data_IF_245087495496
#
_entry.id   IF_245087495496
#
_cell.length_a   1.000
_cell.length_b   1.000
_cell.length_c   1.000
_cell.angle_alpha   90.00
_cell.angle_beta   90.00
_cell.angle_gamma   90.00
#
_symmetry.space_group_name_H-M   'P 1'
#
loop_
_entity.id
_entity.type
_entity.pdbx_description
1 polymer ?
#
# COMPACT_ATOMS: atom_id res chain seq x y z
N UNK A 1 -6.78 1.14 -2.11
CA UNK A 1 -5.52 0.24 -2.35
C UNK A 1 -5.72 -0.79 -1.86
N UNK A 2 -5.17 -1.99 -2.98
CA UNK A 2 -5.31 -3.39 -2.16
C UNK A 2 -4.16 -3.85 -2.20
N UNK A 3 -3.60 -5.03 -1.26
CA UNK A 3 -2.73 -5.65 -0.88
C UNK A 3 -3.03 -7.17 -0.99
N UNK A 4 -2.13 -7.79 -1.49
CA UNK A 4 -2.92 -9.34 -1.66
C UNK A 4 -1.41 -9.97 -1.54
N UNK A 5 -1.90 -11.29 -1.37
CA UNK A 5 -0.58 -12.40 -1.34
C UNK A 5 -1.14 -13.54 -1.85
N UNK A 6 -0.55 -14.80 -2.25
CA UNK A 6 -0.79 -16.08 -2.27
C UNK A 6 0.39 -17.06 -2.47
N UNK A 7 0.09 -18.22 -2.03
CA UNK A 7 1.03 -19.36 -1.99
C UNK A 7 0.86 -19.82 -3.34
N UNK A 8 2.15 -20.75 -3.42
CA UNK A 8 2.44 -21.16 -5.07
C UNK A 8 1.27 -22.52 -5.08
N UNK A 9 0.75 -22.25 -6.09
CA UNK A 9 0.01 -23.61 -7.01
C UNK A 9 0.13 -24.70 -6.76
N UNK A 10 2.25 -24.70 -7.47
CA UNK A 10 2.64 -26.00 -7.45
C UNK A 10 2.96 -26.75 -6.04
N UNK A 11 2.75 -26.37 -4.40
CA UNK A 11 3.04 -26.83 -3.91
C UNK A 11 1.77 -27.41 -3.03
N UNK A 12 1.33 -28.36 -3.95
CA UNK A 12 0.04 -28.76 -3.27
C UNK A 12 -0.12 -29.95 -2.16
N UNK A 13 0.96 -29.89 -1.40
CA UNK A 13 1.25 -30.49 -0.71
C UNK A 13 1.45 -29.95 0.74
N UNK A 14 1.19 -28.44 0.73
CA UNK A 14 0.85 -27.85 1.95
C UNK A 14 -0.61 -27.00 2.02
N UNK A 15 -0.21 -26.24 3.24
CA UNK A 15 -1.57 -25.56 3.14
C UNK A 15 -1.44 -24.15 2.51
N UNK A 16 -2.52 -23.72 0.99
CA UNK A 16 -2.66 -23.11 0.34
C UNK A 16 -3.69 -22.04 0.83
N UNK A 17 -3.58 -20.44 0.13
CA UNK A 17 -3.91 -19.44 0.78
C UNK A 17 -3.42 -18.43 -0.54
N UNK A 18 -4.54 -17.32 -0.87
CA UNK A 18 -4.85 -16.41 -1.63
C UNK A 18 -5.67 -15.47 -0.71
N UNK A 19 -5.43 -14.09 -0.90
CA UNK A 19 -5.68 -13.18 0.16
C UNK A 19 -5.90 -11.66 -0.52
N UNK A 20 -6.83 -11.01 -0.44
CA UNK A 20 -6.71 -9.55 -0.68
C UNK A 20 -7.36 -8.72 0.88
N UNK A 21 -6.55 -7.43 1.10
CA UNK A 21 -7.03 -6.66 1.81
C UNK A 21 -7.32 -5.16 1.18
N UNK A 22 -8.53 -4.49 1.06
CA UNK A 22 -8.78 -2.84 0.93
C UNK A 22 -8.24 -2.09 2.05
N UNK A 23 -7.12 -1.11 1.73
CA UNK A 23 -7.59 -0.39 2.38
C UNK A 23 -7.59 1.45 1.38
N UNK A 24 -8.15 1.84 2.21
CA UNK A 24 -8.69 3.13 2.20
C UNK A 24 -7.52 4.18 2.48
N UNK A 25 -7.06 4.87 1.79
CA UNK A 25 -6.09 6.21 2.16
C UNK A 25 -7.16 7.45 2.66
N UNK A 26 -7.54 7.94 3.65
CA UNK A 26 -8.15 9.12 3.78
C UNK A 26 -7.84 10.63 3.03
N UNK A 27 -6.55 10.20 2.09
CA UNK A 27 -6.05 11.60 1.06
C UNK A 27 -5.31 10.75 0.32
N UNK A 28 -5.60 11.04 -1.35
CA UNK A 28 -4.78 10.64 -2.32
C UNK A 28 -3.09 11.06 -2.33
N UNK A 29 -2.21 9.69 -2.00
CA UNK A 29 -1.02 10.19 -1.64
C UNK A 29 0.34 9.68 -2.72
N UNK A 30 0.88 10.34 -2.47
CA UNK A 30 2.38 9.62 -3.64
C UNK A 30 3.56 9.81 -2.80
N UNK A 31 3.48 10.01 -1.16
CA UNK A 31 4.25 9.71 -0.28
C UNK A 31 4.16 8.30 0.10
N UNK A 32 5.90 7.81 -0.45
CA UNK A 32 6.04 5.92 -0.12
C UNK A 32 6.14 5.89 1.79
N UNK A 33 6.28 6.58 2.12
CA UNK A 33 6.37 6.49 4.06
C UNK A 33 4.58 5.83 4.14
N UNK A 34 3.62 7.48 3.44
CA UNK A 34 2.48 7.01 3.83
C UNK A 34 1.85 5.85 3.27
N UNK A 35 2.28 5.27 1.67
CA UNK A 35 1.79 4.10 1.02
C UNK A 35 1.99 2.65 1.76
N UNK A 36 3.37 2.51 2.18
CA UNK A 36 3.99 1.35 3.28
C UNK A 36 3.15 1.24 4.35
N UNK A 37 3.12 2.51 5.27
CA UNK A 37 2.02 1.94 6.25
C UNK A 37 1.14 1.60 6.28
N UNK A 38 0.11 1.98 5.19
CA UNK A 38 -0.98 1.68 4.79
C UNK A 38 -0.89 -0.01 4.42
N UNK A 39 0.14 -0.01 3.54
CA UNK A 39 0.52 -1.23 3.48
C UNK A 39 0.16 -2.76 4.48
N UNK A 40 1.41 -1.90 5.15
CA UNK A 40 1.94 -3.06 6.92
C UNK A 40 0.52 -3.44 7.00
N UNK A 41 -0.74 -1.83 7.08
CA UNK A 41 -1.62 -2.18 7.14
C UNK A 41 -2.73 -3.23 7.10
N UNK A 42 -2.93 -3.36 5.71
CA UNK A 42 -3.57 -4.47 5.21
C UNK A 42 -2.68 -5.64 5.44
N UNK A 43 -1.71 -5.79 5.22
CA UNK A 43 -0.85 -7.13 5.43
C UNK A 43 -0.99 -7.87 6.82
N UNK A 44 -1.02 -7.18 8.08
CA UNK A 44 -1.07 -7.13 9.46
C UNK A 44 -2.92 -7.87 9.54
N UNK A 45 -4.08 -7.33 9.21
CA UNK A 45 -5.15 -8.17 8.74
C UNK A 45 -5.50 -9.15 8.03
N UNK A 46 -4.06 -9.07 7.16
CA UNK A 46 -4.47 -10.55 6.44
C UNK A 46 -3.55 -11.43 6.73
N UNK A 47 -2.58 -11.60 6.97
CA UNK A 47 -1.54 -12.40 7.53
C UNK A 47 -1.56 -12.99 8.28
N UNK A 48 -0.96 -14.74 7.95
CA UNK A 48 -1.12 -15.44 8.37
C UNK A 48 -0.09 -16.40 8.76
N UNK A 49 0.54 -17.02 9.79
CA UNK A 49 1.61 -17.95 9.85
C UNK A 49 1.10 -19.20 9.51
N UNK A 50 2.05 -20.02 9.38
CA UNK A 50 2.35 -21.42 8.66
C UNK A 50 1.76 -21.43 7.28
N UNK A 51 1.83 -20.16 6.43
CA UNK A 51 1.55 -20.26 5.32
C UNK A 51 2.83 -19.81 4.13
N UNK A 52 3.47 -20.46 3.15
CA UNK A 52 4.44 -20.20 2.39
C UNK A 52 4.26 -19.15 1.22
N UNK A 53 4.02 -18.17 1.53
CA UNK A 53 3.45 -17.10 0.47
C UNK A 53 4.31 -16.97 -0.67
N UNK A 54 4.02 -16.76 -1.58
CA UNK A 54 5.14 -17.11 -2.65
C UNK A 54 5.25 -15.43 -4.10
N UNK A 55 3.60 -15.12 -3.94
CA UNK A 55 4.24 -14.07 -4.32
C UNK A 55 2.82 -12.91 -3.18
N UNK A 56 3.55 -11.49 -3.29
CA UNK A 56 2.75 -10.68 -2.91
C UNK A 56 3.01 -9.05 -3.66
N UNK A 57 1.90 -8.53 -3.21
CA UNK A 57 2.06 -7.35 -4.55
C UNK A 57 1.13 -5.89 -4.03
N UNK A 58 0.67 -5.01 -4.53
CA UNK A 58 -0.07 -4.19 -4.06
C UNK A 58 -0.72 -3.29 -5.39
N UNK A 59 -1.96 -3.03 -4.95
CA UNK A 59 -2.59 -2.39 -6.19
C UNK A 59 -3.16 -1.16 -6.24
N UNK A 60 -2.24 0.05 -6.45
CA UNK A 60 -3.12 1.04 -6.20
C UNK A 60 -4.67 1.54 -7.40
N UNK A 61 -5.75 1.83 -6.19
CA UNK A 61 -6.61 2.69 -7.23
C UNK A 61 -6.75 4.13 -7.33
N UNK A 62 -8.23 4.30 -7.47
CA UNK A 62 -8.42 5.59 -7.99
C UNK A 62 -7.04 6.80 -8.13
N UNK A 63 -6.50 6.40 -9.38
CA UNK A 63 -5.07 7.09 -8.94
C UNK A 63 -5.37 8.79 -9.86
N UNK A 64 -5.02 9.31 -8.81
CA UNK A 64 -5.87 11.34 -9.74
C UNK A 64 -4.55 11.52 -10.43
N UNK A 65 -4.22 12.67 -10.87
CA UNK A 65 -3.16 13.47 -11.51
C UNK A 65 -2.99 14.68 -10.36
N UNK A 66 -1.78 15.22 -9.93
CA UNK A 66 -1.04 15.90 -9.08
C UNK A 66 -2.32 17.35 -9.03
N UNK A 67 -2.23 17.90 -10.32
CA UNK A 67 -3.17 18.84 -10.50
C UNK A 67 -4.73 19.03 -10.24
N UNK A 68 -5.19 17.66 -10.34
CA UNK A 68 -6.44 17.27 -10.11
C UNK A 68 -6.77 16.92 -7.99
N UNK A 69 -5.85 16.88 -7.27
CA UNK A 69 -5.54 16.42 -5.86
C UNK A 69 -6.22 17.39 -5.20
N UNK A 70 -7.64 16.80 -4.35
CA UNK A 70 -8.35 17.99 -3.21
C UNK A 70 -6.90 17.96 -2.17
N UNK A 71 -6.77 19.05 -1.86
CA UNK A 71 -5.65 19.48 -0.49
C UNK A 71 -6.95 19.00 0.58
N UNK A 72 -6.26 18.20 1.56
CA UNK A 72 -7.10 18.54 2.69
C UNK A 72 -7.24 20.32 3.34
N UNK A 73 -7.89 20.26 3.84
CA UNK A 73 -8.00 21.69 4.36
C UNK A 73 -7.24 22.17 5.76
N UNK A 74 -6.29 23.14 5.39
CA UNK A 74 -5.32 23.55 6.26
C UNK A 74 -5.60 23.02 7.81
N UNK A 75 -5.12 22.39 8.52
CA UNK A 75 -5.42 22.16 10.05
C UNK A 75 -6.28 21.27 9.98
N UNK A 76 -6.77 20.17 9.56
CA UNK A 76 -7.58 18.95 9.59
C UNK A 76 -6.54 17.50 9.31
N UNK A 77 -5.90 17.13 9.95
CA UNK A 77 -4.63 15.79 9.19
C UNK A 77 -4.12 15.52 8.28
N UNK A 78 -3.71 16.70 7.86
CA UNK A 78 -2.78 16.88 6.68
C UNK A 78 -1.37 16.02 7.08
N UNK A 79 -1.55 14.60 6.17
CA UNK A 79 -0.47 14.32 6.38
C UNK A 79 1.01 14.96 5.85
N UNK A 80 1.64 14.57 6.82
CA UNK A 80 3.17 15.53 6.65
C UNK A 80 3.80 15.12 5.69
N UNK A 81 3.55 16.30 4.70
CA UNK A 81 4.34 15.39 3.04
C UNK A 81 5.90 15.74 3.32
N UNK A 82 6.10 17.06 3.91
CA UNK A 82 7.44 17.98 4.34
C UNK A 82 8.66 16.53 4.17
N UNK A 83 8.28 15.80 5.13
CA UNK A 83 9.47 14.70 5.60
C UNK A 83 9.18 13.81 4.73
N UNK A 84 8.98 13.72 3.75
CA UNK A 84 8.62 12.53 2.58
C UNK A 84 9.31 13.12 1.57
N UNK A 85 9.03 14.62 1.48
CA UNK A 85 9.52 14.92 -0.22
C UNK A 85 10.79 14.28 -0.50
N UNK A 86 12.09 14.81 0.44
CA UNK A 86 13.45 14.04 -0.31
C UNK A 86 13.49 12.72 -0.41
N UNK A 87 13.02 12.20 0.63
CA UNK A 87 12.85 10.68 -0.16
C UNK A 87 12.01 10.08 -1.39
N UNK A 88 11.21 10.81 -1.56
CA UNK A 88 10.70 11.12 -3.03
C UNK A 88 11.01 11.36 -4.27
N UNK A 89 12.03 12.18 -3.86
CA UNK A 89 12.81 13.11 -4.67
C UNK A 89 14.35 11.96 -4.91
N UNK A 90 14.22 10.86 -4.19
CA UNK A 90 15.44 10.09 -4.71
C UNK A 90 14.62 9.37 -5.54
N UNK A 91 13.87 8.46 -5.13
CA UNK A 91 12.87 7.29 -5.58
C UNK A 91 12.26 7.59 -7.13
N UNK A 92 11.85 9.05 -7.15
CA UNK A 92 11.21 9.00 -8.30
C UNK A 92 12.40 10.46 -8.38
N UNK A 93 13.18 10.66 -9.06
CA UNK A 93 13.97 11.70 -9.80
C UNK A 93 13.09 12.03 -11.30
N UNK A 94 13.12 13.40 -11.16
CA UNK A 94 12.33 14.60 -12.26
C UNK A 94 12.98 14.75 -13.65
#
# INVERSE_FOLDING_TARGET
MTVFFHTSEHDRDRPQRSVSSMVTLPEASNDTLVLVKACLHGVRKTWRDGYRYFKAGVVATDLLALAGTQRAFPGLGQLDREHGAALMGSLCPQ
#
